data_IF_751096442063
#
_entry.id   IF_751096442063
#
_cell.length_a   1.000
_cell.length_b   1.000
_cell.length_c   1.000
_cell.angle_alpha   90.00
_cell.angle_beta   90.00
_cell.angle_gamma   90.00
#
_symmetry.space_group_name_H-M   'P 1'
#
loop_
_entity.id
_entity.type
_entity.pdbx_description
1 polymer ?
#
# COMPACT_ATOMS: atom_id res chain seq x y z
N UNK A 1 6.31 22.77 20.40
CA UNK A 1 7.60 22.10 21.03
C UNK A 1 6.95 21.23 21.60
N UNK A 2 7.62 19.58 20.82
CA UNK A 2 7.09 18.53 21.20
C UNK A 2 8.36 17.89 21.28
N UNK A 3 8.99 17.31 22.26
CA UNK A 3 10.57 16.43 22.53
C UNK A 3 10.32 15.39 21.84
N UNK A 4 10.85 15.32 20.81
CA UNK A 4 11.20 13.70 20.30
C UNK A 4 12.58 13.42 21.18
N UNK A 5 12.03 12.38 22.10
CA UNK A 5 12.73 11.73 23.00
C UNK A 5 12.69 10.31 23.42
N UNK A 6 13.09 9.67 22.14
CA UNK A 6 12.80 8.25 21.71
C UNK A 6 13.19 7.76 20.99
N UNK A 7 14.98 7.89 20.67
CA UNK A 7 15.91 6.99 20.03
C UNK A 7 17.25 7.22 20.45
N UNK A 8 17.95 5.93 21.24
CA UNK A 8 19.28 5.99 21.96
C UNK A 8 20.32 6.36 20.98
N UNK A 9 20.80 7.43 21.97
CA UNK A 9 22.31 8.25 21.26
C UNK A 9 23.32 7.42 20.71
N UNK A 10 23.04 6.25 20.56
CA UNK A 10 24.37 5.53 20.07
C UNK A 10 24.42 5.06 18.60
N UNK A 11 22.99 5.32 17.93
CA UNK A 11 22.45 5.44 16.11
C UNK A 11 22.95 6.29 15.79
N UNK A 12 23.04 7.25 16.44
CA UNK A 12 23.49 8.72 15.87
C UNK A 12 25.07 8.87 15.58
N UNK A 13 26.11 7.74 16.14
CA UNK A 13 27.34 8.23 16.05
C UNK A 13 27.63 7.98 14.37
N UNK A 14 27.22 7.19 13.96
CA UNK A 14 27.77 6.28 12.47
C UNK A 14 27.30 6.87 11.37
N UNK A 15 26.71 8.60 11.08
CA UNK A 15 26.72 9.07 10.57
C UNK A 15 26.67 10.37 10.40
N UNK A 16 28.24 11.19 10.22
CA UNK A 16 28.09 12.30 10.31
C UNK A 16 26.81 13.39 10.25
N UNK A 17 25.93 13.18 9.96
CA UNK A 17 24.27 13.97 9.54
C UNK A 17 25.38 15.35 10.06
N UNK A 18 25.86 16.09 11.17
CA UNK A 18 26.29 16.96 11.80
C UNK A 18 27.33 17.85 10.20
N UNK A 19 28.30 17.19 9.60
CA UNK A 19 28.96 17.60 9.01
C UNK A 19 28.70 17.88 7.24
N UNK A 20 27.26 16.71 6.90
CA UNK A 20 26.91 16.68 5.84
C UNK A 20 25.97 18.01 5.63
N UNK A 21 25.48 18.57 7.21
CA UNK A 21 24.74 19.83 7.43
C UNK A 21 25.06 21.24 7.22
N UNK A 22 26.58 21.10 7.78
CA UNK A 22 27.62 22.03 8.03
C UNK A 22 28.33 22.20 6.72
N UNK A 23 28.14 20.98 4.78
CA UNK A 23 28.20 21.20 3.71
C UNK A 23 27.76 22.40 2.53
N UNK A 24 25.99 22.01 3.44
CA UNK A 24 25.26 22.31 2.37
C UNK A 24 25.02 23.52 3.07
N UNK A 25 25.09 24.64 2.56
CA UNK A 25 24.66 26.00 2.32
C UNK A 25 23.16 26.32 2.79
N UNK A 26 22.28 26.48 4.49
CA UNK A 26 21.15 26.63 4.51
C UNK A 26 19.84 27.84 3.37
N UNK A 27 19.26 27.35 2.57
CA UNK A 27 18.51 28.51 1.96
C UNK A 27 19.57 28.55 0.42
N UNK A 28 20.00 27.38 0.15
CA UNK A 28 20.93 27.32 -1.35
C UNK A 28 19.76 26.70 -2.55
N UNK A 29 19.49 26.95 -3.62
CA UNK A 29 19.42 26.16 -5.01
C UNK A 29 19.66 24.92 -4.75
N UNK A 30 20.58 24.72 -5.09
CA UNK A 30 21.63 23.79 -4.70
C UNK A 30 21.12 22.55 -3.34
N UNK A 31 20.66 23.15 -2.69
CA UNK A 31 20.31 22.43 -1.27
C UNK A 31 18.71 21.50 -2.28
N UNK A 32 18.00 22.95 -2.55
CA UNK A 32 16.46 22.10 -3.21
C UNK A 32 16.70 21.44 -4.37
N UNK A 33 17.72 21.50 -5.33
CA UNK A 33 18.00 20.41 -6.09
C UNK A 33 18.58 19.65 -6.56
N UNK A 34 19.52 19.18 -4.73
CA UNK A 34 19.69 17.88 -4.31
C UNK A 34 18.88 17.34 -3.61
N UNK A 35 18.00 17.71 -2.83
CA UNK A 35 16.85 16.89 -2.81
C UNK A 35 15.71 16.34 -3.66
N UNK A 36 15.30 17.34 -4.82
CA UNK A 36 14.99 16.89 -5.80
C UNK A 36 15.22 15.63 -6.76
N UNK A 37 16.82 15.56 -6.61
CA UNK A 37 17.64 14.46 -7.41
C UNK A 37 17.43 13.46 -6.28
N UNK A 38 17.82 13.53 -5.14
CA UNK A 38 17.22 12.36 -4.20
C UNK A 38 16.01 11.78 -4.16
N UNK A 39 15.19 12.51 -4.37
CA UNK A 39 13.58 12.40 -4.18
C UNK A 39 13.55 11.42 -5.58
N UNK A 40 14.00 11.64 -6.75
CA UNK A 40 13.63 11.05 -7.97
C UNK A 40 14.77 9.74 -7.76
N UNK A 41 15.88 10.09 -7.25
CA UNK A 41 16.38 8.65 -7.01
C UNK A 41 15.92 7.33 -6.10
N UNK A 42 15.21 7.82 -5.46
CA UNK A 42 14.05 7.03 -4.12
C UNK A 42 13.04 6.21 -5.03
N UNK A 43 12.40 7.49 -5.80
CA UNK A 43 11.33 7.07 -6.37
C UNK A 43 11.73 6.07 -7.30
N UNK A 44 12.73 5.87 -8.44
CA UNK A 44 12.75 5.28 -9.27
C UNK A 44 13.42 3.86 -8.38
N UNK A 45 14.01 3.77 -7.39
CA UNK A 45 14.57 2.16 -7.13
C UNK A 45 13.47 1.87 -6.17
N UNK A 46 12.43 2.51 -5.59
CA UNK A 46 10.88 2.32 -5.29
C UNK A 46 10.39 1.18 -6.61
N UNK A 47 10.30 2.18 -7.94
CA UNK A 47 9.48 1.31 -8.27
C UNK A 47 10.36 0.36 -9.20
N UNK A 48 11.57 -0.04 -9.19
CA UNK A 48 12.44 -0.57 -9.86
C UNK A 48 12.42 -2.07 -8.99
N UNK A 49 12.49 -1.88 -7.43
CA UNK A 49 12.50 -2.93 -6.47
C UNK A 49 11.31 -3.66 -6.31
N UNK A 50 9.89 -2.82 -6.53
CA UNK A 50 8.68 -2.89 -6.85
C UNK A 50 8.12 -4.03 -7.98
N UNK A 51 8.69 -3.73 -9.06
CA UNK A 51 8.27 -3.94 -10.18
C UNK A 51 9.38 -5.71 -10.09
N UNK A 52 10.32 -5.49 -9.79
CA UNK A 52 11.39 -6.64 -8.96
C UNK A 52 10.22 -7.58 -8.28
N UNK A 53 9.39 -7.32 -7.42
CA UNK A 53 8.90 -8.20 -6.52
C UNK A 53 8.11 -8.65 -7.32
N UNK A 54 7.04 -7.78 -7.89
CA UNK A 54 6.30 -8.61 -8.96
C UNK A 54 6.14 -9.53 -9.56
N UNK A 55 7.88 -9.62 -10.32
CA UNK A 55 8.09 -10.41 -11.05
C UNK A 55 8.83 -11.51 -10.47
N UNK A 56 8.73 -11.80 -8.95
CA UNK A 56 9.02 -12.72 -8.30
C UNK A 56 7.25 -13.56 -7.81
N UNK A 57 6.37 -12.51 -7.77
CA UNK A 57 5.18 -12.90 -7.07
C UNK A 57 4.76 -13.62 -8.41
N UNK A 58 4.98 -13.25 -9.87
CA UNK A 58 4.19 -14.37 -10.75
C UNK A 58 4.94 -15.45 -10.81
N UNK A 59 6.09 -15.64 -10.14
CA UNK A 59 6.74 -17.61 -10.23
C UNK A 59 6.42 -18.25 -8.85
N UNK A 60 5.49 -17.63 -8.25
CA UNK A 60 4.82 -18.26 -7.22
C UNK A 60 3.21 -17.95 -7.15
N UNK A 61 2.62 -18.24 -8.51
CA UNK A 61 1.35 -18.45 -8.42
C UNK A 61 0.61 -16.73 -8.97
N UNK A 62 1.24 -15.54 -8.87
CA UNK A 62 0.33 -14.36 -9.03
C UNK A 62 0.14 -14.16 -10.54
N UNK A 63 -1.24 -13.87 -10.51
CA UNK A 63 -1.78 -14.29 -11.95
C UNK A 63 -1.09 -13.11 -12.72
N UNK A 64 -0.48 -13.34 -14.49
CA UNK A 64 0.19 -12.38 -15.38
C UNK A 64 -0.68 -11.59 -15.56
N UNK A 65 -1.76 -11.25 -15.87
CA UNK A 65 -2.55 -10.28 -15.94
C UNK A 65 -3.14 -9.31 -15.21
N UNK A 66 -2.76 -9.73 -13.91
CA UNK A 66 -3.11 -8.53 -12.68
C UNK A 66 -1.73 -8.23 -12.80
N UNK A 67 -0.49 -8.63 -12.42
CA UNK A 67 1.03 -7.62 -12.76
C UNK A 67 0.98 -6.47 -13.36
N UNK A 68 0.65 -5.94 -14.56
CA UNK A 68 0.85 -5.21 -15.15
C UNK A 68 0.27 -3.60 -14.49
N UNK A 69 -1.04 -3.85 -14.83
CA UNK A 69 -2.43 -2.77 -13.87
C UNK A 69 -1.71 -2.78 -12.69
N UNK A 70 -1.49 -3.86 -11.38
CA UNK A 70 -0.88 -3.19 -10.36
C UNK A 70 0.79 -2.57 -10.38
N UNK A 71 1.26 -3.18 -11.42
CA UNK A 71 2.30 -2.26 -11.62
C UNK A 71 2.31 -0.53 -12.20
N UNK A 72 1.37 -0.29 -12.78
CA UNK A 72 0.95 0.87 -13.64
C UNK A 72 0.65 1.44 -12.32
N UNK A 73 -0.57 1.14 -11.97
CA UNK A 73 -1.21 1.90 -11.03
C UNK A 73 -0.13 2.25 -9.69
N UNK A 74 0.68 1.85 -9.49
CA UNK A 74 1.51 1.88 -8.17
C UNK A 74 2.73 2.95 -8.51
N UNK A 75 3.11 2.60 -9.87
CA UNK A 75 3.69 3.77 -10.81
C UNK A 75 3.48 5.09 -11.02
N UNK A 76 2.40 5.01 -10.85
CA UNK A 76 1.46 6.36 -11.48
C UNK A 76 1.19 7.13 -10.47
N UNK A 77 0.43 5.86 -9.61
CA UNK A 77 0.81 6.51 -8.01
C UNK A 77 2.02 7.18 -7.38
N UNK A 78 3.01 7.08 -7.62
CA UNK A 78 4.15 6.93 -6.83
C UNK A 78 4.73 8.47 -7.54
N UNK A 79 4.46 8.20 -9.41
CA UNK A 79 5.16 9.78 -9.76
C UNK A 79 4.14 10.88 -9.14
N UNK A 80 2.54 10.90 -9.24
CA UNK A 80 1.91 11.83 -8.70
C UNK A 80 2.08 12.68 -7.31
N UNK A 81 2.22 11.30 -6.28
CA UNK A 81 3.24 11.55 -4.87
C UNK A 81 4.72 12.41 -4.85
N UNK A 82 5.43 12.09 -5.74
CA UNK A 82 6.53 12.65 -5.87
C UNK A 82 6.92 13.48 -6.62
N UNK A 83 5.82 13.84 -7.72
CA UNK A 83 5.66 15.31 -8.53
C UNK A 83 5.17 16.63 -7.60
N UNK A 84 4.38 16.24 -6.29
CA UNK A 84 4.02 17.02 -5.27
C UNK A 84 4.38 17.44 -4.51
N UNK A 85 5.33 16.55 -3.95
CA UNK A 85 6.57 16.47 -3.09
C UNK A 85 7.45 17.75 -3.69
N UNK A 86 8.25 17.35 -5.01
CA UNK A 86 9.10 17.88 -5.52
C UNK A 86 8.97 19.18 -5.84
N UNK A 87 7.27 19.51 -6.35
CA UNK A 87 7.04 20.99 -6.36
C UNK A 87 7.16 21.88 -4.85
N UNK A 88 6.97 20.95 -4.21
CA UNK A 88 6.58 21.52 -2.30
C UNK A 88 8.29 21.69 -1.92
N UNK A 89 9.05 21.10 -2.35
CA UNK A 89 10.68 21.29 -1.83
C UNK A 89 11.60 22.38 -2.80
N UNK A 90 10.65 22.57 -4.16
CA UNK A 90 11.01 23.83 -4.97
C UNK A 90 10.23 24.95 -4.19
N UNK A 91 9.27 25.11 -3.47
CA UNK A 91 8.71 25.79 -2.74
C UNK A 91 7.43 26.59 -3.17
N UNK A 92 6.99 25.49 -3.89
CA UNK A 92 5.57 25.96 -4.79
C UNK A 92 4.74 25.27 -3.42
N UNK A 93 3.51 26.61 -3.60
CA UNK A 93 2.73 25.93 -2.87
C UNK A 93 2.00 24.79 -3.07
N UNK A 94 1.36 23.60 -2.74
CA UNK A 94 1.14 22.48 -3.11
C UNK A 94 -0.12 21.90 -1.99
N UNK A 95 -0.49 23.35 -1.18
CA UNK A 95 -1.36 22.72 -0.38
C UNK A 95 -3.08 22.72 -1.30
N UNK A 96 -3.28 23.43 -1.73
CA UNK A 96 -4.29 22.96 -3.02
C UNK A 96 -4.44 21.63 -3.46
N UNK A 97 -3.54 21.33 -4.07
CA UNK A 97 -3.58 19.40 -4.70
C UNK A 97 -3.17 18.83 -3.41
N UNK A 98 -2.74 18.70 -2.26
CA UNK A 98 -2.78 18.01 -1.36
C UNK A 98 -4.29 17.60 -0.94
N UNK A 99 -4.89 18.85 -1.09
CA UNK A 99 -6.46 18.74 -0.52
C UNK A 99 -7.17 18.10 -1.94
N UNK A 100 -6.91 18.33 -3.16
CA UNK A 100 -7.49 17.73 -3.83
C UNK A 100 -7.69 15.89 -3.77
N UNK A 101 -6.48 16.05 -3.63
CA UNK A 101 -5.90 14.52 -3.67
C UNK A 101 -6.44 13.70 -2.29
N UNK A 102 -6.80 14.51 -1.14
CA UNK A 102 -7.21 13.86 -0.19
C UNK A 102 -8.62 13.69 -0.03
N UNK A 103 -8.79 14.34 -0.83
CA UNK A 103 -10.62 14.38 -1.57
C UNK A 103 -10.98 13.12 -2.37
N UNK A 104 -10.07 12.83 -3.30
CA UNK A 104 -9.76 12.01 -4.25
C UNK A 104 -9.68 10.47 -3.81
N UNK A 105 -8.79 10.84 -2.60
CA UNK A 105 -8.55 9.28 -1.73
C UNK A 105 -9.67 8.94 -1.04
N UNK A 106 -10.06 9.95 -0.56
CA UNK A 106 -11.56 9.77 0.01
C UNK A 106 -12.70 9.26 -0.67
N UNK A 107 -12.66 9.56 -1.65
CA UNK A 107 -13.86 9.43 -2.47
C UNK A 107 -13.39 7.65 -3.12
N UNK A 108 -12.44 7.54 -3.63
CA UNK A 108 -11.71 6.05 -4.10
C UNK A 108 -11.96 5.05 -2.62
N UNK A 109 -11.70 5.45 -1.38
CA UNK A 109 -11.95 4.67 0.01
C UNK A 109 -12.79 4.33 -0.08
N UNK A 110 -14.31 5.66 -0.30
CA UNK A 110 -16.01 5.19 0.24
C UNK A 110 -15.93 4.10 -1.00
N UNK A 111 -15.50 4.23 -2.04
CA UNK A 111 -16.07 3.42 -3.11
C UNK A 111 -15.38 1.83 -2.96
N UNK A 112 -13.94 1.83 -2.35
CA UNK A 112 -13.96 0.19 -2.56
C UNK A 112 -14.29 -0.18 -0.60
N UNK A 113 -15.03 0.38 0.36
CA UNK A 113 -15.25 0.18 1.27
C UNK A 113 -16.10 -0.84 1.47
N UNK A 114 -16.70 -1.76 0.70
CA UNK A 114 -17.70 -2.99 0.54
C UNK A 114 -16.30 -3.98 0.42
N UNK A 115 -15.64 -4.39 -0.49
CA UNK A 115 -14.11 -4.47 -0.89
C UNK A 115 -13.35 -4.88 0.40
N UNK A 116 -13.34 -3.89 0.73
CA UNK A 116 -12.15 -3.72 1.98
C UNK A 116 -12.92 -4.29 3.68
N UNK A 117 -14.12 -4.19 3.58
CA UNK A 117 -14.97 -4.94 4.44
C UNK A 117 -14.76 -6.53 4.26
N UNK A 118 -15.64 -7.01 2.77
CA UNK A 118 -15.13 -8.46 2.72
C UNK A 118 -13.94 -9.04 2.95
N UNK A 119 -12.57 -8.46 2.88
CA UNK A 119 -11.24 -8.51 2.88
C UNK A 119 -10.79 -9.35 4.51
N UNK A 120 -11.02 -8.15 5.00
CA UNK A 120 -10.99 -7.81 6.11
C UNK A 120 -12.07 -8.98 7.06
N UNK A 121 -13.19 -9.45 7.01
CA UNK A 121 -13.93 -10.47 7.41
C UNK A 121 -13.22 -11.27 6.60
N UNK A 122 -13.19 -12.01 5.64
CA UNK A 122 -12.09 -13.18 5.09
C UNK A 122 -11.02 -13.24 5.94
N UNK A 123 -9.92 -12.04 6.15
CA UNK A 123 -8.88 -12.84 7.35
C UNK A 123 -9.34 -13.15 8.35
N UNK A 124 -10.28 -12.14 9.16
CA UNK A 124 -10.93 -12.75 10.40
C UNK A 124 -10.96 -14.17 10.40
N UNK A 125 -11.93 -14.53 9.62
CA UNK A 125 -12.41 -16.47 9.30
C UNK A 125 -11.31 -16.93 9.30
N UNK A 126 -10.12 -16.31 8.16
CA UNK A 126 -9.23 -17.52 8.26
C UNK A 126 -8.12 -17.34 9.25
N UNK A 127 -8.43 -16.49 10.55
CA UNK A 127 -7.44 -15.99 11.79
C UNK A 127 -8.40 -16.72 13.05
N UNK A 128 -9.47 -16.68 13.09
CA UNK A 128 -10.28 -16.89 14.21
C UNK A 128 -10.52 -18.37 14.08
N UNK A 129 -11.13 -18.80 13.00
CA UNK A 129 -10.80 -20.48 11.93
C UNK A 129 -12.43 -20.59 13.39
N UNK A 130 -13.71 -19.78 13.10
CA UNK A 130 -15.20 -20.33 13.75
C UNK A 130 -15.58 -21.41 13.07
N UNK A 131 -15.31 -21.33 11.80
CA UNK A 131 -15.55 -23.38 11.28
C UNK A 131 -14.53 -23.31 9.86
N UNK A 132 -14.09 -24.55 9.52
CA UNK A 132 -13.21 -24.73 8.66
C UNK A 132 -13.90 -25.46 7.59
N UNK A 133 -13.07 -25.63 6.21
CA UNK A 133 -13.94 -26.40 4.89
C UNK A 133 -14.08 -27.81 5.33
N UNK A 134 -15.01 -28.14 4.87
CA UNK A 134 -15.95 -29.71 5.34
C UNK A 134 -16.64 -29.43 6.31
N UNK A 135 -17.26 -28.40 6.88
CA UNK A 135 -18.27 -27.89 7.87
C UNK A 135 -19.63 -28.08 7.16
N UNK A 136 -20.47 -28.06 7.99
CA UNK A 136 -21.56 -27.52 7.47
C UNK A 136 -22.02 -26.50 7.90
N UNK A 137 -22.78 -25.48 7.64
CA UNK A 137 -23.22 -24.42 7.98
C UNK A 137 -24.54 -23.87 7.55
N UNK A 138 -25.33 -23.33 8.09
CA UNK A 138 -26.45 -22.63 7.91
C UNK A 138 -25.98 -20.90 7.70
N UNK A 139 -26.44 -20.43 7.04
CA UNK A 139 -25.79 -18.69 6.48
C UNK A 139 -27.68 -17.69 5.75
N UNK A 140 -28.26 -17.67 6.83
CA UNK A 140 -29.52 -17.14 5.77
C UNK A 140 -30.21 -18.01 5.58
N UNK A 141 -30.98 -18.49 4.22
CA UNK A 141 -31.42 -19.11 3.56
C UNK A 141 -30.63 -20.27 3.02
N UNK A 142 -29.16 -20.44 3.05
CA UNK A 142 -28.21 -20.98 2.16
C UNK A 142 -27.96 -22.38 3.10
N UNK A 143 -28.19 -23.73 3.24
CA UNK A 143 -27.12 -24.48 4.06
C UNK A 143 -26.52 -25.60 3.06
N UNK A 144 -25.29 -25.53 3.56
CA UNK A 144 -24.84 -26.13 2.80
C UNK A 144 -23.11 -26.71 3.27
N UNK A 145 -21.85 -27.50 2.98
CA UNK A 145 -21.15 -27.99 3.57
C UNK A 145 -20.09 -26.92 2.80
N UNK A 146 -19.30 -26.16 3.34
CA UNK A 146 -17.84 -25.06 2.80
C UNK A 146 -16.65 -26.16 2.47
N UNK A 147 -16.61 -26.33 1.01
CA UNK A 147 -15.56 -26.24 0.17
C UNK A 147 -14.48 -25.94 0.15
N UNK A 148 -14.42 -24.14 0.55
CA UNK A 148 -13.40 -23.47 0.54
C UNK A 148 -13.66 -22.16 1.33
N UNK A 149 -12.49 -21.44 1.72
CA UNK A 149 -12.58 -19.96 2.84
C UNK A 149 -11.42 -19.24 1.78
N UNK A 150 -12.52 -18.42 0.82
CA UNK A 150 -11.29 -17.31 0.34
C UNK A 150 -10.93 -15.87 1.16
N UNK A 151 -10.31 -15.50 0.70
CA UNK A 151 -9.97 -13.98 0.90
C UNK A 151 -11.27 -12.94 0.72
N UNK A 152 -12.05 -13.20 -0.06
CA UNK A 152 -13.21 -12.09 -0.88
C UNK A 152 -14.75 -13.11 -0.70
N UNK A 153 -14.82 -14.27 -0.63
CA UNK A 153 -15.78 -15.15 -0.87
C UNK A 153 -15.67 -16.57 0.19
N UNK A 154 -16.42 -17.35 0.74
CA UNK A 154 -16.27 -18.87 0.66
C UNK A 154 -17.55 -19.31 0.11
N UNK A 155 -17.17 -19.96 -0.43
CA UNK A 155 -17.69 -21.19 -1.45
C UNK A 155 -18.28 -22.35 -0.44
N UNK A 156 -19.40 -22.75 -0.53
CA UNK A 156 -20.77 -23.81 0.00
C UNK A 156 -20.94 -24.69 -1.25
N UNK A 157 -21.13 -25.65 -1.37
CA UNK A 157 -22.03 -26.52 -1.88
C UNK A 157 -23.13 -27.00 -1.21
N UNK A 158 -24.40 -26.58 -1.74
CA UNK A 158 -25.90 -26.86 -1.30
C UNK A 158 -26.50 -28.61 -1.43
N UNK A 159 -26.87 -28.90 -0.77
CA UNK A 159 -27.22 -30.21 -0.71
C UNK A 159 -27.97 -30.88 -2.02
N UNK A 160 -28.15 -30.14 -2.78
CA UNK A 160 -28.73 -30.27 -3.84
C UNK A 160 -27.30 -30.41 -5.07
N UNK A 161 -26.08 -30.01 -4.70
CA UNK A 161 -24.96 -30.01 -5.46
C UNK A 161 -24.66 -29.03 -5.99
N UNK A 162 -25.44 -27.58 -5.40
CA UNK A 162 -24.76 -26.44 -6.40
C UNK A 162 -23.98 -25.91 -5.47
N UNK A 163 -22.78 -25.15 -6.42
CA UNK A 163 -22.17 -24.23 -5.12
C UNK A 163 -22.45 -22.70 -5.89
N UNK A 164 -22.52 -22.85 -3.97
CA UNK A 164 -22.94 -20.68 -3.69
C UNK A 164 -21.57 -20.47 -3.40
N UNK A 165 -21.61 -18.75 -3.54
CA UNK A 165 -20.04 -18.08 -3.26
C UNK A 165 -20.29 -16.85 -3.05
#
# INVERSE_FOLDING_TARGET
>A
MASIHFLPENIVRFVPVDKIRELIPKDSIVEQLLLVVLLIVIIWLFNKSFRLFLKRAEKHGFDRAATPLVSDLVKYTTYAIGLLLGLNILGVNTNGLLAMLGAASLAVGLALKDTLSNVASGLLLLFLRPFVAGDYIECGSIKGKICAIGLFNTTLETFEGIYVS
#
